data_IF_486336246795
#
_entry.id   IF_486336246795
#
_cell.length_a   1.000
_cell.length_b   1.000
_cell.length_c   1.000
_cell.angle_alpha   90.00
_cell.angle_beta   90.00
_cell.angle_gamma   90.00
#
_symmetry.space_group_name_H-M   'P 1'
#
loop_
_entity.id
_entity.type
_entity.pdbx_description
1 polymer ?
#
# COMPACT_ATOMS: atom_id res chain seq x y z
N UNK A 1 15.45 16.12 3.22
CA UNK A 1 14.40 16.37 4.32
C UNK A 1 12.65 16.46 3.60
N UNK A 2 12.89 18.26 3.86
CA UNK A 2 11.56 18.62 2.98
C UNK A 2 11.14 17.60 1.47
N UNK A 3 12.11 17.84 0.33
CA UNK A 3 11.66 17.12 -0.99
C UNK A 3 11.23 15.42 -0.67
N UNK A 4 11.94 15.21 0.39
CA UNK A 4 11.45 13.53 0.66
C UNK A 4 10.47 13.05 1.21
N UNK A 5 10.31 14.46 2.41
CA UNK A 5 8.91 14.22 2.88
C UNK A 5 8.08 14.63 1.91
N UNK A 6 7.60 15.81 1.07
CA UNK A 6 6.51 15.86 -0.06
C UNK A 6 6.72 14.59 -0.47
N UNK A 7 7.82 14.11 -1.15
CA UNK A 7 8.01 13.20 -2.23
C UNK A 7 6.87 11.70 -1.55
N UNK A 8 7.26 11.15 -0.35
CA UNK A 8 6.65 10.37 0.68
C UNK A 8 5.32 10.30 0.66
N UNK A 9 5.12 11.70 1.18
CA UNK A 9 3.69 12.13 1.14
C UNK A 9 2.62 11.81 -0.24
N UNK A 10 3.43 12.50 -1.08
CA UNK A 10 2.85 12.18 -2.71
C UNK A 10 2.63 10.79 -3.14
N UNK A 11 3.33 10.13 -2.88
CA UNK A 11 3.53 8.50 -3.38
C UNK A 11 2.63 7.57 -2.42
N UNK A 12 2.56 8.30 -0.90
CA UNK A 12 1.55 7.45 0.03
C UNK A 12 0.12 7.62 -0.52
N UNK A 13 -0.18 8.88 -0.85
CA UNK A 13 -1.33 9.34 -1.45
C UNK A 13 -1.87 9.21 -3.03
N UNK A 14 -1.04 9.25 -3.59
CA UNK A 14 -0.93 8.81 -4.96
C UNK A 14 -2.02 10.28 -5.77
N UNK A 15 -1.98 11.11 -5.21
CA UNK A 15 -2.59 12.27 -6.33
C UNK A 15 -2.41 12.18 -7.32
N UNK A 16 -3.11 12.33 -8.74
CA UNK A 16 -2.50 12.61 -10.27
C UNK A 16 -1.93 11.15 -10.95
N UNK A 17 -2.30 9.48 -10.12
CA UNK A 17 -2.41 8.81 -10.97
C UNK A 17 -3.33 8.12 -11.84
N UNK A 18 -4.57 8.92 -11.13
CA UNK A 18 -5.92 8.59 -11.80
C UNK A 18 -7.12 7.40 -11.24
N UNK A 19 -5.86 6.92 -10.09
CA UNK A 19 -7.03 5.85 -9.17
C UNK A 19 -8.47 6.86 -8.30
N UNK A 20 -7.89 8.00 -7.89
CA UNK A 20 -8.55 8.55 -7.15
C UNK A 20 -9.72 9.34 -7.88
N UNK A 21 -9.21 9.56 -9.42
CA UNK A 21 -10.29 10.29 -10.08
C UNK A 21 -11.15 9.22 -10.43
N UNK A 22 -10.91 8.11 -11.29
CA UNK A 22 -11.57 6.65 -11.31
C UNK A 22 -12.32 6.65 -9.94
N UNK A 23 -12.54 6.18 -8.97
CA UNK A 23 -12.77 5.82 -8.05
C UNK A 23 -14.04 6.82 -7.50
N UNK A 24 -13.42 8.17 -7.89
CA UNK A 24 -14.91 9.15 -7.36
C UNK A 24 -15.58 9.91 -8.37
N UNK A 25 -15.53 8.92 -9.67
CA UNK A 25 -16.20 9.10 -10.95
C UNK A 25 -17.63 8.52 -10.60
N UNK A 26 -17.41 7.49 -9.87
CA UNK A 26 -18.37 6.26 -8.95
C UNK A 26 -19.26 7.36 -8.08
N UNK A 27 -18.81 7.97 -7.29
CA UNK A 27 -19.19 8.84 -6.29
C UNK A 27 -21.00 9.47 -6.63
N UNK A 28 -21.90 9.51 -5.95
CA UNK A 28 -22.82 10.24 -6.22
C UNK A 28 -22.63 11.30 -6.25
N UNK A 29 -23.36 12.20 -6.95
CA UNK A 29 -22.70 13.95 -7.14
C UNK A 29 -23.25 14.90 -6.22
N UNK A 30 -24.22 14.22 -5.10
CA UNK A 30 -24.07 14.92 -3.87
C UNK A 30 -22.92 14.68 -3.52
N UNK A 31 -22.22 13.66 -3.15
CA UNK A 31 -21.50 13.21 -2.40
C UNK A 31 -20.44 14.31 -1.21
N UNK A 32 -20.35 14.03 -0.19
CA UNK A 32 -19.32 15.25 0.89
C UNK A 32 -17.82 14.46 0.58
N UNK A 33 -17.27 14.70 -0.56
CA UNK A 33 -16.17 14.75 -1.52
C UNK A 33 -14.81 15.41 -0.25
N UNK A 34 -15.26 16.57 -0.06
CA UNK A 34 -14.42 16.95 0.92
C UNK A 34 -14.09 16.14 2.34
N UNK A 35 -15.07 15.62 3.01
CA UNK A 35 -14.77 14.83 4.13
C UNK A 35 -13.84 13.73 4.32
N UNK A 36 -14.73 13.30 2.72
CA UNK A 36 -13.82 11.81 2.68
C UNK A 36 -12.60 12.13 1.92
N UNK A 37 -11.64 12.47 1.29
CA UNK A 37 -10.62 13.17 1.52
C UNK A 37 -9.69 13.53 2.46
N UNK A 38 -10.53 14.02 3.84
CA UNK A 38 -9.78 14.46 4.71
C UNK A 38 -9.39 13.46 5.50
N UNK A 39 -10.88 12.26 6.02
CA UNK A 39 -10.67 10.80 6.21
C UNK A 39 -9.47 10.26 5.59
N UNK A 40 -9.28 10.32 4.65
CA UNK A 40 -8.91 9.26 4.17
C UNK A 40 -7.06 9.38 4.20
N UNK A 41 -7.05 10.46 3.62
CA UNK A 41 -5.57 11.58 4.64
C UNK A 41 -5.02 11.33 5.74
N UNK A 42 -6.24 11.36 6.98
CA UNK A 42 -5.90 11.31 8.40
C UNK A 42 -5.73 9.95 8.48
N UNK A 43 -5.95 8.43 7.97
CA UNK A 43 -6.72 7.69 7.76
C UNK A 43 -4.66 6.97 7.41
N UNK A 44 -4.64 7.43 6.03
CA UNK A 44 -3.14 7.18 5.78
C UNK A 44 -2.15 7.65 6.36
N UNK A 45 -2.21 8.57 7.05
CA UNK A 45 -1.03 9.02 8.00
C UNK A 45 -1.08 8.44 9.24
N UNK A 46 -2.10 7.93 9.71
CA UNK A 46 -2.14 7.32 10.94
C UNK A 46 -1.95 6.21 10.96
N UNK A 47 -1.82 4.83 9.74
CA UNK A 47 -1.52 4.05 9.57
C UNK A 47 0.34 3.94 9.20
N UNK A 48 0.55 4.80 8.68
CA UNK A 48 2.04 4.91 8.29
C UNK A 48 2.66 5.33 9.87
N UNK A 49 2.15 5.96 10.46
CA UNK A 49 2.54 6.03 11.71
C UNK A 49 2.66 4.81 12.68
N UNK A 50 1.77 4.30 12.76
CA UNK A 50 1.69 3.00 12.93
C UNK A 50 2.04 2.25 12.44
N UNK A 51 2.52 1.56 11.06
CA UNK A 51 3.30 1.10 10.96
C UNK A 51 5.31 1.26 10.59
N UNK A 52 5.47 2.28 11.23
CA UNK A 52 6.79 3.07 11.55
C UNK A 52 6.86 2.51 12.96
N UNK A 53 5.66 2.86 14.28
CA UNK A 53 6.26 1.91 15.51
C UNK A 53 6.72 0.45 15.39
N UNK A 54 5.53 -0.39 15.05
CA UNK A 54 6.00 -1.77 14.49
C UNK A 54 7.52 -1.87 14.22
N UNK A 55 7.73 -1.71 12.52
CA UNK A 55 8.81 -1.38 11.87
C UNK A 55 10.46 -1.31 13.04
N UNK A 56 9.83 -0.03 13.49
CA UNK A 56 10.88 0.01 14.86
C UNK A 56 11.05 -1.22 15.71
N UNK A 57 10.18 -1.22 16.69
CA UNK A 57 10.14 -2.54 17.82
C UNK A 57 10.35 -3.48 16.95
N UNK A 58 9.92 -4.22 15.76
CA UNK A 58 10.75 -5.65 15.04
C UNK A 58 12.17 -5.49 15.34
N UNK A 59 12.65 -4.22 14.74
CA UNK A 59 14.09 -3.89 14.67
C UNK A 59 14.80 -4.24 15.69
N UNK A 60 14.65 -3.47 16.28
CA UNK A 60 14.96 -2.85 17.88
C UNK A 60 15.03 -4.51 18.95
N UNK A 61 13.97 -4.93 18.33
CA UNK A 61 14.09 -6.51 18.98
C UNK A 61 15.49 -7.48 18.28
N UNK A 62 15.57 -7.28 16.86
CA UNK A 62 16.22 -8.21 16.05
C UNK A 62 17.79 -7.73 16.48
N UNK A 63 17.64 -6.42 17.15
CA UNK A 63 19.16 -5.54 17.34
C UNK A 63 19.94 -6.22 18.29
N UNK A 64 18.41 -6.30 19.50
CA UNK A 64 19.08 -7.12 20.88
C UNK A 64 19.55 -8.46 20.55
N UNK A 65 18.86 -9.05 19.67
CA UNK A 65 19.07 -10.49 19.62
C UNK A 65 20.51 -10.70 19.17
N UNK A 66 20.72 -10.11 18.26
CA UNK A 66 21.97 -10.27 17.27
C UNK A 66 23.21 -9.24 18.29
N UNK A 67 22.77 -8.60 18.78
CA UNK A 67 23.91 -7.58 19.52
C UNK A 67 24.75 -6.79 18.93
N UNK A 68 23.74 -6.39 17.83
CA UNK A 68 24.45 -5.70 17.06
C UNK A 68 23.15 -3.78 16.82
N UNK A 69 23.79 -2.91 16.23
CA UNK A 69 23.34 -1.53 16.20
C UNK A 69 22.25 -1.76 14.69
N UNK A 70 21.17 -0.77 15.25
CA UNK A 70 20.04 -0.83 14.00
C UNK A 70 20.71 -0.49 12.71
N UNK A 71 21.19 0.31 12.56
CA UNK A 71 21.46 0.82 11.48
C UNK A 71 22.31 -0.39 10.57
N UNK A 72 22.53 -1.38 10.75
CA UNK A 72 22.95 -2.64 10.17
C UNK A 72 21.94 -3.85 9.83
N UNK A 73 21.17 -3.57 10.08
CA UNK A 73 19.84 -4.38 9.84
C UNK A 73 18.90 -3.60 8.92
N UNK A 74 19.49 -3.09 8.19
CA UNK A 74 18.01 -2.84 7.13
C UNK A 74 19.03 -2.21 5.56
N UNK A 75 20.45 -2.38 5.69
CA UNK A 75 21.74 -2.03 4.92
C UNK A 75 20.73 -2.19 2.87
N UNK A 76 20.10 -3.77 3.01
CA UNK A 76 19.02 -3.50 1.70
C UNK A 76 18.23 -3.07 1.06
N UNK A 77 18.07 -2.02 1.97
CA UNK A 77 16.51 -1.20 2.05
C UNK A 77 15.27 -2.16 1.89
N UNK A 78 14.43 -1.13 1.28
CA UNK A 78 12.99 -1.55 1.81
C UNK A 78 12.55 -2.96 1.95
N UNK A 79 12.60 -3.65 0.42
CA UNK A 79 12.82 -5.21 0.26
C UNK A 79 13.29 -6.16 1.18
N UNK A 80 14.82 -5.68 1.38
CA UNK A 80 15.57 -6.46 2.29
C UNK A 80 15.29 -6.30 3.55
N UNK A 81 14.25 -5.31 4.00
CA UNK A 81 13.64 -5.28 5.60
C UNK A 81 12.44 -6.13 5.83
N UNK A 82 11.90 -6.20 4.78
CA UNK A 82 10.46 -6.86 4.48
C UNK A 82 10.44 -8.57 4.56
N UNK A 83 11.73 -8.51 3.24
CA UNK A 83 11.64 -10.13 3.17
C UNK A 83 12.77 -10.97 3.46
N UNK A 84 13.89 -10.04 4.55
CA UNK A 84 14.85 -11.08 5.25
C UNK A 84 14.92 -10.99 6.69
N UNK A 85 14.43 -9.66 7.00
CA UNK A 85 15.13 -9.04 8.86
C UNK A 85 13.88 -9.43 9.10
N UNK A 86 12.80 -9.37 8.26
CA UNK A 86 11.44 -9.38 9.22
C UNK A 86 11.33 -10.96 8.99
N UNK A 87 11.04 -11.57 8.49
CA UNK A 87 10.65 -12.89 8.51
C UNK A 87 11.88 -13.64 9.33
N UNK A 88 13.26 -13.87 9.67
CA UNK A 88 13.79 -13.90 10.36
C UNK A 88 14.06 -13.21 11.89
N UNK A 89 13.59 -12.69 12.06
CA UNK A 89 12.52 -11.93 13.62
C UNK A 89 11.61 -12.52 13.91
N UNK A 90 10.70 -12.96 13.31
CA UNK A 90 9.94 -13.42 12.84
C UNK A 90 9.77 -14.64 13.95
N UNK A 91 10.91 -15.83 12.98
CA UNK A 91 11.55 -17.52 13.14
C UNK A 91 11.57 -17.41 14.73
N UNK A 92 12.47 -15.77 15.46
CA UNK A 92 12.84 -16.35 16.93
C UNK A 92 11.80 -16.04 17.53
N UNK A 93 10.48 -15.52 17.22
CA UNK A 93 9.83 -15.62 18.45
C UNK A 93 8.43 -16.87 18.78
N UNK A 94 8.08 -16.91 19.88
CA UNK A 94 7.07 -18.07 19.89
C UNK A 94 5.91 -17.66 19.03
N UNK A 95 5.79 -18.85 18.56
CA UNK A 95 4.48 -18.69 17.81
C UNK A 95 4.71 -18.20 16.11
N UNK A 96 5.78 -18.50 15.66
CA UNK A 96 6.57 -17.85 14.35
C UNK A 96 5.18 -18.08 13.57
N UNK A 97 5.02 -19.20 12.84
CA UNK A 97 4.02 -19.73 12.00
C UNK A 97 3.46 -18.99 12.33
N UNK A 98 2.76 -18.46 13.08
CA UNK A 98 0.96 -17.88 13.06
C UNK A 98 1.56 -16.05 12.93
N UNK A 99 2.84 -15.74 12.84
CA UNK A 99 3.05 -14.28 12.82
C UNK A 99 3.24 -14.16 11.16
N UNK A 100 3.72 -15.20 10.62
CA UNK A 100 4.37 -15.20 9.63
C UNK A 100 3.09 -15.25 8.55
N UNK A 101 2.20 -15.91 8.98
CA UNK A 101 0.84 -16.05 8.16
C UNK A 101 0.28 -15.16 8.05
N UNK A 102 0.14 -13.80 9.05
CA UNK A 102 -0.60 -12.75 9.37
C UNK A 102 0.42 -11.44 8.76
N UNK A 103 1.69 -12.01 8.91
CA UNK A 103 2.32 -10.81 7.93
C UNK A 103 2.51 -10.77 6.69
N UNK A 104 2.57 -11.84 6.18
CA UNK A 104 2.67 -12.25 4.36
C UNK A 104 1.13 -11.96 3.90
N UNK A 105 0.26 -11.87 5.00
CA UNK A 105 -0.94 -11.63 4.42
C UNK A 105 -1.34 -10.50 4.21
N UNK A 106 -0.87 -10.03 4.95
CA UNK A 106 -0.99 -8.38 5.41
C UNK A 106 -0.66 -7.67 3.92
N UNK A 107 0.96 -8.49 3.50
CA UNK A 107 2.01 -7.94 2.61
C UNK A 107 0.94 -7.85 1.03
N UNK A 108 0.75 -9.10 1.61
CA UNK A 108 -0.68 -9.83 -0.27
C UNK A 108 -1.34 -8.31 -0.53
N UNK A 109 -2.49 -8.12 0.71
CA UNK A 109 -3.36 -7.16 1.04
C UNK A 109 -3.12 -6.47 0.75
N UNK A 110 -1.84 -5.51 1.18
CA UNK A 110 -1.53 -4.40 0.53
C UNK A 110 -1.30 -4.20 -0.81
N UNK A 111 -0.60 -5.12 -1.50
CA UNK A 111 -0.04 -4.81 -3.24
C UNK A 111 -1.36 -5.54 -3.16
N UNK A 112 -2.33 -6.51 -3.18
CA UNK A 112 -3.59 -6.51 -4.18
C UNK A 112 -4.29 -5.46 -4.18
N UNK A 113 -4.77 -4.23 -2.79
CA UNK A 113 -5.48 -3.16 -2.58
C UNK A 113 -5.25 -2.10 -3.79
N UNK A 114 -3.90 -1.76 -3.99
CA UNK A 114 -2.96 -0.99 -4.55
C UNK A 114 -2.97 -1.32 -6.13
N UNK A 115 -3.06 -2.40 -6.65
CA UNK A 115 -2.93 -3.08 -8.25
C UNK A 115 -4.19 -2.77 -8.56
N UNK A 116 -5.27 -2.89 -7.87
CA UNK A 116 -6.42 -3.01 -8.04
C UNK A 116 -7.15 -1.35 -8.27
N UNK A 117 -6.65 -0.49 -7.18
CA UNK A 117 -6.97 0.96 -7.36
C UNK A 117 -6.13 1.52 -8.81
N UNK A 118 -4.83 0.98 -9.53
CA UNK A 118 -4.35 1.22 -10.31
C UNK A 118 -4.61 0.89 -11.80
N UNK A 119 -5.02 -0.44 -11.94
CA UNK A 119 -5.72 -1.50 -12.47
C UNK A 119 -7.51 -0.90 -13.42
N UNK A 120 -8.02 -0.25 -12.31
CA UNK A 120 -9.20 0.88 -11.83
C UNK A 120 -8.89 1.84 -13.03
N UNK A 121 -8.64 2.73 -12.10
CA UNK A 121 -8.16 3.82 -13.37
C UNK A 121 -7.77 3.62 -14.44
N UNK A 122 -7.33 2.81 -15.34
CA UNK A 122 -6.94 2.46 -16.14
C UNK A 122 -7.80 1.99 -16.96
N UNK A 123 -8.65 1.18 -16.37
CA UNK A 123 -9.71 0.32 -17.04
C UNK A 123 -11.02 1.69 -17.17
N UNK A 124 -11.44 2.33 -16.18
CA UNK A 124 -12.50 3.52 -16.43
C UNK A 124 -12.02 4.42 -17.31
N UNK A 125 -10.71 4.76 -17.63
CA UNK A 125 -10.07 5.39 -18.18
C UNK A 125 -10.36 5.40 -19.83
N UNK A 126 -10.05 4.31 -19.87
CA UNK A 126 -10.02 3.26 -21.64
C UNK A 126 -11.96 3.36 -21.63
N UNK A 127 -12.43 2.81 -21.19
CA UNK A 127 -14.09 2.77 -20.94
C UNK A 127 -14.70 4.07 -21.00
N UNK A 128 -14.46 4.91 -20.77
CA UNK A 128 -14.90 6.47 -20.72
C UNK A 128 -14.36 7.16 -22.30
N UNK A 129 -12.98 6.76 -22.77
CA UNK A 129 -13.00 6.87 -23.98
C UNK A 129 -13.61 6.74 -25.26
N UNK A 130 -13.75 4.99 -25.23
CA UNK A 130 -14.09 4.19 -26.11
C UNK A 130 -15.46 3.26 -25.52
N UNK A 131 -16.63 4.23 -25.64
CA UNK A 131 -17.87 3.46 -24.68
C UNK A 131 -18.03 2.31 -25.63
N UNK A 132 -18.51 2.63 -27.06
CA UNK A 132 -18.76 1.78 -27.66
C UNK A 132 -18.06 0.38 -27.69
N UNK A 133 -17.11 0.20 -27.97
CA UNK A 133 -16.23 -0.89 -28.04
C UNK A 133 -15.68 -1.69 -26.82
N UNK A 134 -14.72 -1.02 -25.72
CA UNK A 134 -14.84 -1.44 -24.83
C UNK A 134 -15.52 -1.01 -23.52
N UNK A 135 -16.54 -0.22 -23.20
CA UNK A 135 -17.31 -0.03 -22.16
C UNK A 135 -18.33 -0.63 -22.12
N UNK A 136 -19.17 -0.94 -23.49
CA UNK A 136 -19.92 -2.16 -23.78
C UNK A 136 -19.80 -2.96 -22.89
N UNK A 137 -18.86 -3.77 -23.48
CA UNK A 137 -18.28 -5.30 -23.27
C UNK A 137 -16.86 -5.02 -21.51
N UNK A 138 -17.50 -4.47 -21.03
CA UNK A 138 -16.38 -4.13 -19.71
C UNK A 138 -15.81 -5.56 -19.23
N UNK A 139 -16.68 -6.41 -19.39
CA UNK A 139 -16.21 -7.43 -18.62
C UNK A 139 -15.24 -8.17 -19.62
N UNK A 140 -15.77 -8.62 -20.70
CA UNK A 140 -14.68 -9.29 -21.37
C UNK A 140 -13.17 -8.55 -21.15
N UNK A 141 -13.49 -7.28 -21.46
CA UNK A 141 -12.13 -6.31 -21.64
C UNK A 141 -11.48 -6.42 -20.04
N UNK A 142 -11.89 -6.82 -19.42
CA UNK A 142 -11.32 -6.90 -17.47
C UNK A 142 -10.99 -8.07 -18.05
N UNK A 143 -11.61 -9.27 -18.16
CA UNK A 143 -11.21 -10.61 -18.11
C UNK A 143 -10.06 -10.96 -19.48
N UNK A 144 -9.94 -9.99 -20.66
CA UNK A 144 -8.25 -9.83 -21.51
C UNK A 144 -7.56 -9.56 -20.75
N UNK A 145 -7.52 -8.40 -20.16
CA UNK A 145 -6.70 -7.48 -19.02
C UNK A 145 -5.37 -8.72 -17.69
N UNK A 146 -6.38 -9.01 -17.20
CA UNK A 146 -6.09 -10.31 -16.18
C UNK A 146 -5.58 -11.18 -16.83
#
# INVERSE_FOLDING_TARGET
VWTDAASQEFFSLGPGFGTLLALSSYNKFHNNCFYDALLTSSINLATSLLAGFVIFAVLAYMAEIRNVSIDQLGLEGPPGLVFVVYPEAIATMAGSTFWSMIFFFLLITLGLDSTFGGLEAMITGLCDEYPVLLGRRRELFVGILL
#
